data_IF_493274716767
#
_entry.id   IF_493274716767
#
_cell.length_a   1.000
_cell.length_b   1.000
_cell.length_c   1.000
_cell.angle_alpha   90.00
_cell.angle_beta   90.00
_cell.angle_gamma   90.00
#
_symmetry.space_group_name_H-M   'P 1'
#
loop_
_entity.id
_entity.type
_entity.pdbx_description
1 polymer ?
#
# COMPACT_ATOMS: atom_id res chain seq x y z
N UNK A 1 46.96 -29.81 -48.36
CA UNK A 1 48.11 -29.70 -48.02
C UNK A 1 47.83 -28.00 -47.25
N UNK A 2 47.95 -28.12 -45.98
CA UNK A 2 47.68 -27.14 -44.84
C UNK A 2 46.05 -26.63 -44.03
N UNK A 3 46.25 -27.16 -43.27
CA UNK A 3 45.25 -26.83 -41.67
C UNK A 3 45.49 -25.25 -41.91
N UNK A 4 44.33 -24.42 -41.59
CA UNK A 4 44.50 -23.48 -40.50
C UNK A 4 43.24 -23.71 -40.16
N UNK A 5 42.73 -23.89 -38.62
CA UNK A 5 41.97 -23.81 -37.76
C UNK A 5 41.72 -22.36 -37.29
N UNK A 6 41.19 -22.03 -37.00
CA UNK A 6 40.61 -20.39 -36.49
C UNK A 6 39.95 -21.20 -35.45
N UNK A 7 40.49 -20.75 -34.24
CA UNK A 7 40.54 -20.33 -32.33
C UNK A 7 39.15 -19.50 -32.46
N UNK A 8 38.59 -19.05 -32.67
CA UNK A 8 37.58 -18.11 -32.01
C UNK A 8 37.17 -17.68 -30.21
N UNK A 9 38.14 -16.90 -30.14
CA UNK A 9 37.82 -16.20 -28.17
C UNK A 9 36.51 -15.93 -28.37
N UNK A 10 35.61 -16.43 -27.81
CA UNK A 10 34.47 -15.53 -27.18
C UNK A 10 34.98 -14.99 -25.82
N UNK A 11 34.65 -13.21 -26.55
CA UNK A 11 34.71 -12.52 -25.22
C UNK A 11 33.05 -12.09 -24.46
N UNK A 12 33.40 -12.91 -23.20
CA UNK A 12 32.55 -12.61 -21.73
C UNK A 12 32.31 -11.14 -21.41
N UNK A 13 30.87 -10.43 -21.99
CA UNK A 13 31.52 -8.94 -20.91
C UNK A 13 31.05 -9.57 -19.73
N UNK A 14 32.28 -8.85 -18.59
CA UNK A 14 31.77 -9.09 -17.62
C UNK A 14 30.93 -7.76 -17.16
N UNK A 15 30.00 -8.24 -16.50
CA UNK A 15 29.00 -7.22 -15.42
C UNK A 15 29.87 -6.95 -14.21
N UNK A 16 30.10 -5.85 -14.14
CA UNK A 16 30.48 -5.15 -12.72
C UNK A 16 29.42 -5.36 -12.28
N UNK A 17 28.98 -5.93 -11.26
CA UNK A 17 28.10 -5.36 -9.84
C UNK A 17 28.63 -4.49 -8.64
N UNK A 18 28.37 -3.48 -9.16
CA UNK A 18 29.21 -2.10 -8.33
C UNK A 18 28.13 -2.48 -7.08
N UNK A 19 28.85 -3.33 -6.07
CA UNK A 19 28.07 -3.33 -4.88
C UNK A 19 28.41 -1.89 -3.99
N UNK A 20 27.08 -1.52 -3.87
CA UNK A 20 27.11 0.20 -2.74
C UNK A 20 27.48 -0.45 -1.26
N UNK A 21 28.65 -0.72 -0.65
CA UNK A 21 28.82 -1.11 0.68
C UNK A 21 28.37 0.69 1.33
N UNK A 22 27.45 0.41 1.47
CA UNK A 22 26.95 2.05 2.86
C UNK A 22 27.83 1.34 3.67
N UNK A 23 28.90 1.81 4.48
CA UNK A 23 29.38 1.57 5.63
C UNK A 23 28.77 2.49 6.77
N UNK A 24 27.48 1.91 7.57
CA UNK A 24 26.90 2.27 8.49
C UNK A 24 27.85 2.49 9.53
N UNK A 25 29.03 3.32 9.59
CA UNK A 25 30.00 3.61 11.08
C UNK A 25 28.82 4.27 11.77
N UNK A 26 28.11 3.39 12.95
CA UNK A 26 27.58 3.56 14.21
C UNK A 26 28.48 4.22 15.26
N UNK A 27 28.19 5.93 15.12
CA UNK A 27 29.12 6.44 16.68
C UNK A 27 28.08 5.46 17.74
N UNK A 28 29.16 4.43 19.15
CA UNK A 28 28.73 4.28 19.99
C UNK A 28 28.43 5.40 20.97
N UNK A 29 27.55 5.89 20.79
CA UNK A 29 27.42 6.66 21.98
C UNK A 29 27.15 6.01 23.70
N UNK A 30 28.28 6.31 23.98
CA UNK A 30 28.37 6.47 25.24
C UNK A 30 26.96 6.68 26.03
N UNK A 31 26.52 5.66 26.89
CA UNK A 31 25.73 5.60 27.40
C UNK A 31 25.69 6.75 29.09
N UNK A 32 25.31 7.79 28.44
CA UNK A 32 25.29 8.89 29.65
C UNK A 32 24.12 8.35 30.66
N UNK A 33 24.62 8.34 31.88
CA UNK A 33 23.29 7.84 33.22
C UNK A 33 22.91 8.83 32.88
N UNK A 34 21.34 8.28 32.56
CA UNK A 34 20.05 9.37 32.52
C UNK A 34 19.36 9.25 33.98
N UNK A 35 19.00 10.14 34.45
CA UNK A 35 18.39 10.46 35.91
C UNK A 35 17.19 9.35 35.68
N UNK A 36 16.74 9.46 34.40
CA UNK A 36 15.28 8.49 34.20
C UNK A 36 15.09 7.26 34.63
N UNK A 37 16.51 6.36 34.33
CA UNK A 37 16.86 5.00 34.71
C UNK A 37 17.08 4.96 36.12
N UNK A 38 17.27 5.73 36.80
CA UNK A 38 17.65 5.51 38.66
C UNK A 38 16.26 5.47 38.76
N UNK A 39 15.16 6.37 38.32
CA UNK A 39 13.98 6.58 38.97
C UNK A 39 13.19 5.16 38.41
N UNK A 40 13.28 4.48 37.00
CA UNK A 40 12.82 3.45 36.71
C UNK A 40 13.34 2.17 37.53
N UNK A 41 14.08 2.00 38.14
CA UNK A 41 15.01 1.15 38.94
C UNK A 41 13.97 0.80 40.38
N UNK A 42 13.37 2.02 40.86
CA UNK A 42 12.43 2.15 42.07
C UNK A 42 11.64 0.56 41.86
N UNK A 43 11.57 -0.17 42.81
CA UNK A 43 10.17 -1.18 42.94
C UNK A 43 8.90 -0.66 43.31
N UNK A 44 8.94 0.22 44.36
CA UNK A 44 8.03 0.55 45.01
C UNK A 44 6.85 1.29 44.09
N UNK A 45 5.97 1.30 43.36
CA UNK A 45 5.33 2.14 42.69
C UNK A 45 5.59 3.44 43.15
N UNK A 46 4.95 3.63 44.28
CA UNK A 46 4.67 5.38 44.98
C UNK A 46 5.67 6.00 44.92
N UNK A 47 7.25 5.58 45.51
CA UNK A 47 8.31 5.90 45.59
C UNK A 47 9.03 6.16 44.40
N UNK A 48 8.90 5.44 43.39
CA UNK A 48 8.99 5.85 41.33
C UNK A 48 8.44 7.03 41.50
N UNK A 49 6.98 6.80 41.33
CA UNK A 49 6.14 8.20 40.93
C UNK A 49 6.76 9.48 41.42
N UNK A 50 7.17 9.87 42.99
CA UNK A 50 7.56 10.55 43.89
C UNK A 50 9.33 11.15 43.02
N UNK A 51 9.96 9.73 42.45
CA UNK A 51 11.06 10.14 42.18
C UNK A 51 11.26 10.93 40.58
N UNK A 52 10.36 10.34 39.84
CA UNK A 52 9.63 11.38 38.65
C UNK A 52 9.21 12.70 38.90
N UNK A 53 8.64 12.82 39.78
CA UNK A 53 7.86 14.13 40.55
C UNK A 53 8.76 15.63 40.23
N UNK A 54 9.88 14.49 41.40
CA UNK A 54 10.94 15.58 41.37
C UNK A 54 11.80 15.72 40.36
N UNK A 55 12.19 15.23 39.32
CA UNK A 55 12.45 15.38 37.92
C UNK A 55 12.15 15.98 37.43
N UNK A 56 10.59 15.96 37.37
CA UNK A 56 10.10 16.98 36.46
C UNK A 56 9.61 18.42 37.39
N UNK A 57 10.29 18.68 38.67
CA UNK A 57 10.38 20.40 38.88
C UNK A 57 8.46 20.06 39.87
N UNK A 58 8.02 19.06 40.11
CA UNK A 58 6.71 18.90 40.61
C UNK A 58 6.64 19.30 42.36
N UNK A 59 7.67 19.29 42.79
CA UNK A 59 8.25 19.39 44.48
C UNK A 59 8.26 21.29 44.15
N UNK A 60 7.37 21.96 44.64
CA UNK A 60 6.90 23.50 44.74
C UNK A 60 6.63 23.20 46.22
N UNK A 61 7.45 24.14 47.26
CA UNK A 61 6.93 23.95 49.12
C UNK A 61 5.59 24.57 48.66
N UNK A 62 4.37 24.14 49.53
CA UNK A 62 3.24 24.43 50.04
C UNK A 62 3.67 26.08 50.61
N UNK A 63 3.09 27.05 50.40
CA UNK A 63 3.29 28.21 50.82
C UNK A 63 2.69 28.47 52.27
N UNK A 64 3.59 29.14 53.15
CA UNK A 64 2.94 28.59 54.88
C UNK A 64 1.99 29.93 54.85
N UNK A 65 1.15 29.30 55.79
CA UNK A 65 0.07 30.05 56.41
C UNK A 65 0.84 31.00 57.37
N UNK A 66 0.34 32.35 57.23
CA UNK A 66 0.30 33.26 58.19
C UNK A 66 -0.92 33.67 58.47
N UNK A 67 -1.23 33.10 59.81
CA UNK A 67 -2.33 34.18 60.64
C UNK A 67 -2.74 35.72 60.38
N UNK A 68 -3.39 36.34 59.22
CA UNK A 68 -3.82 37.45 59.43
C UNK A 68 -5.05 37.64 60.05
N UNK A 69 -5.19 39.04 60.81
CA UNK A 69 -6.22 39.38 61.62
C UNK A 69 -7.24 39.53 61.04
N UNK A 70 -8.95 38.93 61.98
CA UNK A 70 -10.05 39.38 61.38
C UNK A 70 -10.53 40.87 61.29
N UNK A 71 -11.10 40.74 59.95
CA UNK A 71 -12.03 41.64 58.98
C UNK A 71 -13.61 40.93 59.35
N UNK A 72 -14.29 41.97 59.26
CA UNK A 72 -15.78 41.72 58.80
C UNK A 72 -16.15 40.89 57.99
N UNK A 73 -17.20 40.04 57.42
CA UNK A 73 -17.55 39.25 56.83
C UNK A 73 -18.17 39.61 55.50
N UNK A 74 -17.30 39.49 54.13
CA UNK A 74 -17.55 39.37 52.88
C UNK A 74 -19.27 39.00 53.00
N UNK A 75 -19.67 39.71 51.82
CA UNK A 75 -21.04 39.70 51.27
C UNK A 75 -21.23 38.21 50.32
N UNK A 76 -22.02 37.60 50.44
CA UNK A 76 -21.69 36.00 50.33
C UNK A 76 -22.00 36.37 48.46
N UNK A 77 -20.70 35.53 48.10
CA UNK A 77 -20.61 35.29 46.45
C UNK A 77 -21.61 34.51 46.18
N UNK A 78 -21.92 34.71 44.65
CA UNK A 78 -23.38 33.39 44.28
C UNK A 78 -22.69 32.27 43.97
N UNK A 79 -23.63 31.16 44.36
CA UNK A 79 -23.38 29.84 44.49
C UNK A 79 -22.41 29.30 43.20
N UNK A 80 -21.10 29.05 42.62
CA UNK A 80 -21.08 28.53 41.58
C UNK A 80 -21.73 27.58 41.26
N UNK A 81 -22.55 27.05 40.01
CA UNK A 81 -23.52 26.54 39.48
C UNK A 81 -22.46 25.27 39.47
N UNK A 82 -22.92 24.06 39.79
CA UNK A 82 -22.27 22.66 39.94
C UNK A 82 -21.67 22.34 38.57
N UNK A 83 -20.47 22.06 38.58
CA UNK A 83 -19.92 21.73 36.94
C UNK A 83 -20.57 20.92 36.24
N UNK A 84 -21.00 21.23 35.33
CA UNK A 84 -21.27 20.73 34.24
C UNK A 84 -20.77 19.33 33.91
N UNK A 85 -21.22 17.39 34.17
CA UNK A 85 -20.37 16.61 34.12
C UNK A 85 -19.40 16.75 32.90
N UNK A 86 -18.79 16.89 32.89
CA UNK A 86 -17.86 16.71 31.65
C UNK A 86 -18.04 15.48 30.79
N UNK A 87 -19.00 15.88 29.57
CA UNK A 87 -19.08 14.83 28.51
C UNK A 87 -17.85 13.77 28.12
N UNK A 88 -18.41 12.47 28.63
CA UNK A 88 -16.74 11.69 28.12
C UNK A 88 -17.15 12.29 26.21
N UNK A 89 -15.96 12.46 26.22
CA UNK A 89 -15.10 12.29 24.91
C UNK A 89 -15.02 11.15 24.28
N UNK A 90 -16.50 10.53 23.59
CA UNK A 90 -16.46 9.28 22.81
C UNK A 90 -15.83 9.68 21.83
N UNK A 91 -14.51 8.93 22.54
CA UNK A 91 -13.32 8.93 20.84
C UNK A 91 -14.13 7.77 19.75
N UNK A 92 -14.40 8.44 19.14
CA UNK A 92 -15.14 7.89 17.50
C UNK A 92 -14.22 6.49 17.02
N UNK A 93 -14.71 5.46 17.33
CA UNK A 93 -14.17 4.05 16.49
C UNK A 93 -13.00 4.71 15.05
N UNK A 94 -11.79 4.48 15.00
CA UNK A 94 -11.17 4.67 14.19
C UNK A 94 -11.85 3.85 12.55
N UNK A 95 -11.75 4.99 11.75
CA UNK A 95 -12.20 4.81 10.51
C UNK A 95 -11.45 3.33 9.64
N UNK A 96 -11.98 2.64 8.80
CA UNK A 96 -11.06 1.40 8.06
C UNK A 96 -9.45 2.48 7.31
N UNK A 97 -10.12 3.59 6.99
CA UNK A 97 -8.37 4.10 6.08
C UNK A 97 -7.82 4.22 7.06
N UNK A 98 -8.43 5.18 8.38
CA UNK A 98 -7.65 5.61 9.46
C UNK A 98 -6.44 4.25 10.28
N UNK A 99 -7.22 2.94 10.24
CA UNK A 99 -6.22 1.58 10.29
C UNK A 99 -5.47 1.03 9.82
N UNK A 100 -5.75 1.14 8.15
CA UNK A 100 -4.98 1.18 6.77
C UNK A 100 -3.97 1.60 6.97
N UNK A 101 -4.36 2.90 7.01
CA UNK A 101 -3.12 3.96 7.04
C UNK A 101 -1.99 4.39 8.43
N UNK A 102 -3.06 3.77 8.85
CA UNK A 102 -1.89 4.48 10.85
C UNK A 102 -2.28 5.77 10.71
N UNK A 103 -3.17 6.11 11.04
CA UNK A 103 -3.32 7.67 10.59
C UNK A 103 -3.67 8.73 12.37
N UNK A 104 -3.93 7.60 12.95
CA UNK A 104 -3.72 8.51 14.57
C UNK A 104 -2.62 7.18 14.94
N UNK A 105 -2.20 8.33 16.27
CA UNK A 105 -2.04 7.27 17.19
C UNK A 105 -2.29 5.76 17.92
N UNK A 106 -3.54 5.54 18.24
CA UNK A 106 -4.49 4.86 18.35
C UNK A 106 -4.86 4.14 17.33
N UNK A 107 -3.94 3.55 16.00
CA UNK A 107 -4.10 3.11 15.19
C UNK A 107 -2.55 2.43 14.80
N UNK A 108 -1.68 2.55 15.14
CA UNK A 108 -0.09 2.65 15.22
C UNK A 108 0.49 1.37 15.32
N UNK A 109 0.99 0.56 14.61
CA UNK A 109 1.34 -0.53 15.03
C UNK A 109 2.72 -0.09 15.05
N UNK A 110 3.57 -1.16 15.49
CA UNK A 110 5.24 -1.13 15.35
C UNK A 110 5.83 -1.15 13.79
N UNK A 111 6.93 -0.57 14.09
CA UNK A 111 7.85 -0.66 12.41
C UNK A 111 7.85 -1.92 12.22
N UNK A 112 7.88 -2.71 11.03
CA UNK A 112 8.28 -3.83 10.57
C UNK A 112 7.25 -5.12 10.86
N UNK A 113 6.15 -4.17 10.97
CA UNK A 113 5.09 -5.33 11.14
C UNK A 113 3.91 -5.13 9.89
N UNK A 114 4.23 -6.47 9.11
CA UNK A 114 3.40 -6.71 7.77
C UNK A 114 2.20 -6.60 8.39
N UNK A 115 1.44 -5.89 6.63
CA UNK A 115 0.01 -5.71 7.07
C UNK A 115 -0.79 -5.70 5.83
N UNK A 116 -1.60 -6.10 5.64
CA UNK A 116 -2.67 -6.20 4.02
C UNK A 116 -2.30 -4.30 3.57
N UNK A 117 -2.36 -4.77 2.02
CA UNK A 117 -2.27 -2.88 1.23
C UNK A 117 -3.20 -3.08 0.76
N UNK A 118 -3.51 -3.92 -0.47
CA UNK A 118 -4.67 -4.42 -1.45
C UNK A 118 -5.17 -5.04 -1.16
N UNK A 119 -5.92 -5.52 -1.90
CA UNK A 119 -7.00 -6.47 -1.60
C UNK A 119 -6.20 -7.52 -1.96
N UNK A 120 -6.14 -9.25 -1.06
CA UNK A 120 -6.19 -10.61 -1.54
C UNK A 120 -6.92 -11.06 -1.83
N UNK A 121 -6.83 -11.81 -2.99
CA UNK A 121 -7.64 -12.56 -3.17
C UNK A 121 -7.35 -13.65 -4.13
N UNK A 122 -8.32 -14.86 -4.52
CA UNK A 122 -8.26 -16.01 -5.28
C UNK A 122 -9.17 -16.05 -6.17
N UNK A 123 -9.10 -15.93 -6.99
CA UNK A 123 -10.37 -16.42 -8.56
C UNK A 123 -10.04 -17.89 -8.63
N UNK A 124 -10.34 -18.86 -8.33
CA UNK A 124 -10.01 -19.96 -9.42
C UNK A 124 -10.60 -20.23 -10.62
N UNK A 125 -12.23 -19.29 -11.26
CA UNK A 125 -12.37 -19.13 -12.69
C UNK A 125 -12.38 -17.53 -12.64
N UNK A 126 -11.69 -17.01 -13.41
CA UNK A 126 -12.16 -15.75 -14.45
C UNK A 126 -12.15 -16.17 -15.63
N UNK A 127 -13.18 -15.91 -16.61
CA UNK A 127 -12.83 -15.57 -17.67
C UNK A 127 -12.71 -14.14 -18.52
N UNK A 128 -12.32 -14.52 -19.82
CA UNK A 128 -12.29 -13.25 -20.79
C UNK A 128 -12.97 -13.38 -21.93
N UNK A 129 -13.55 -12.67 -22.31
CA UNK A 129 -14.49 -12.31 -23.37
C UNK A 129 -13.30 -12.38 -24.87
N UNK A 130 -12.03 -11.91 -24.84
CA UNK A 130 -10.74 -11.93 -25.83
C UNK A 130 -9.55 -12.09 -24.95
N UNK A 131 -8.77 -12.98 -25.49
CA UNK A 131 -7.57 -13.64 -25.14
C UNK A 131 -6.40 -13.04 -26.31
N UNK A 132 -5.46 -12.02 -25.23
CA UNK A 132 -4.61 -11.95 -25.93
C UNK A 132 -2.55 -13.27 -26.45
N UNK A 133 -3.57 -13.49 -27.88
CA UNK A 133 -3.05 -14.69 -28.54
C UNK A 133 -1.42 -14.15 -28.65
N UNK A 134 -1.21 -12.82 -29.43
CA UNK A 134 -0.25 -12.29 -30.09
C UNK A 134 1.15 -12.48 -29.65
N UNK A 135 1.24 -11.95 -27.97
CA UNK A 135 2.63 -11.97 -27.14
C UNK A 135 3.03 -13.66 -27.13
N UNK A 136 1.92 -14.40 -27.32
CA UNK A 136 2.31 -16.08 -26.81
C UNK A 136 2.63 -16.64 -28.29
N UNK A 137 2.54 -16.12 -29.38
CA UNK A 137 2.88 -16.62 -30.60
C UNK A 137 3.91 -17.52 -30.73
N UNK A 138 3.58 -18.93 -31.01
CA UNK A 138 5.47 -19.76 -31.14
C UNK A 138 5.81 -20.00 -29.90
N UNK A 139 5.26 -19.72 -28.30
CA UNK A 139 5.74 -19.86 -27.05
C UNK A 139 5.17 -21.37 -26.43
N UNK A 140 3.95 -21.60 -26.55
CA UNK A 140 3.18 -22.73 -26.38
C UNK A 140 3.28 -24.02 -26.97
N UNK A 141 3.86 -25.47 -27.22
CA UNK A 141 3.71 -26.09 -28.12
C UNK A 141 2.69 -27.38 -27.31
N UNK A 142 1.34 -27.47 -27.80
CA UNK A 142 0.62 -28.77 -27.22
C UNK A 142 2.00 -30.34 -27.81
N UNK A 143 1.02 -31.48 -26.80
CA UNK A 143 1.48 -32.49 -27.74
C UNK A 143 1.12 -32.71 -29.20
N UNK A 144 2.33 -33.22 -29.31
CA UNK A 144 3.06 -33.58 -31.13
C UNK A 144 3.85 -32.25 -31.38
N UNK A 145 4.11 -31.25 -30.77
CA UNK A 145 4.41 -29.86 -31.39
C UNK A 145 3.63 -28.63 -32.05
N UNK A 146 2.08 -29.59 -31.97
CA UNK A 146 1.07 -28.32 -32.22
C UNK A 146 1.04 -27.13 -31.49
N UNK A 147 0.81 -26.12 -32.27
CA UNK A 147 0.89 -24.68 -31.86
C UNK A 147 -0.64 -24.16 -30.92
N UNK A 148 -0.33 -24.56 -29.59
CA UNK A 148 -1.19 -24.13 -28.54
C UNK A 148 -1.69 -22.83 -28.31
N UNK A 149 -2.64 -22.62 -27.51
CA UNK A 149 -3.68 -21.58 -27.66
C UNK A 149 -4.00 -21.09 -26.21
N UNK A 150 -3.98 -19.80 -25.68
CA UNK A 150 -4.66 -19.58 -24.94
C UNK A 150 -5.76 -19.79 -24.50
N UNK A 151 -6.69 -20.79 -23.26
CA UNK A 151 -7.78 -20.47 -23.47
C UNK A 151 -8.54 -19.22 -22.37
N UNK A 152 -9.57 -19.42 -22.43
CA UNK A 152 -10.48 -17.69 -22.21
C UNK A 152 -10.68 -17.78 -20.42
N UNK A 153 -10.54 -19.50 -20.17
CA UNK A 153 -11.04 -19.29 -18.94
C UNK A 153 -9.40 -19.50 -17.72
N UNK A 154 -9.24 -19.21 -17.28
CA UNK A 154 -7.64 -19.00 -16.16
C UNK A 154 -8.23 -18.81 -14.68
N UNK A 155 -6.74 -19.48 -14.06
CA UNK A 155 -7.25 -18.70 -12.64
C UNK A 155 -6.40 -17.24 -12.58
N UNK A 156 -6.81 -16.54 -11.75
CA UNK A 156 -6.36 -15.08 -11.21
C UNK A 156 -6.28 -15.08 -9.68
N UNK A 157 -4.97 -14.72 -8.99
CA UNK A 157 -5.14 -14.09 -7.90
C UNK A 157 -3.87 -12.91 -7.65
N UNK A 158 -4.13 -12.40 -6.17
CA UNK A 158 -3.25 -11.01 -5.78
C UNK A 158 -3.32 -11.32 -4.43
N UNK A 159 -1.44 -11.57 -4.00
CA UNK A 159 -1.08 -10.87 -2.60
C UNK A 159 -0.55 -9.75 -2.67
N UNK A 160 -0.96 -8.96 -1.51
CA UNK A 160 -0.32 -7.88 -1.26
C UNK A 160 -0.13 -7.77 0.26
N UNK A 161 0.90 -6.94 0.47
CA UNK A 161 1.48 -6.52 1.80
C UNK A 161 2.07 -4.77 2.00
N UNK A 162 1.99 -4.52 2.84
CA UNK A 162 3.41 -3.54 3.29
C UNK A 162 3.53 -3.41 4.69
N UNK A 163 4.70 -2.38 4.86
CA UNK A 163 5.64 -2.77 6.10
C UNK A 163 5.99 -1.02 6.06
N UNK A 164 5.77 -0.73 7.43
CA UNK A 164 6.19 0.52 7.86
C UNK A 164 7.46 0.43 8.73
N UNK A 165 8.85 1.37 8.15
CA UNK A 165 9.89 1.28 8.05
C UNK A 165 10.25 2.00 9.35
N UNK A 166 9.77 3.69 9.04
CA UNK A 166 10.38 4.18 9.92
C UNK A 166 9.22 5.25 10.43
N UNK A 167 8.84 5.67 11.31
CA UNK A 167 7.97 6.38 11.48
C UNK A 167 8.66 7.88 12.15
N UNK A 168 7.57 8.66 12.14
CA UNK A 168 8.18 10.40 12.77
C UNK A 168 9.38 11.08 12.13
N UNK A 169 8.91 10.84 10.81
CA UNK A 169 9.89 11.28 9.85
C UNK A 169 9.39 13.02 9.26
N UNK A 170 9.98 13.71 8.80
CA UNK A 170 9.51 15.01 8.06
C UNK A 170 8.94 15.91 9.37
N UNK A 171 9.53 16.26 10.11
CA UNK A 171 8.58 17.55 10.76
C UNK A 171 7.48 16.80 11.93
N UNK A 172 8.41 14.86 12.23
CA UNK A 172 7.15 13.91 13.22
C UNK A 172 5.97 14.17 12.59
N UNK A 173 5.87 13.78 11.21
CA UNK A 173 4.36 13.76 10.67
C UNK A 173 4.54 12.57 9.53
N UNK A 174 5.55 12.07 9.31
CA UNK A 174 5.43 10.93 7.41
C UNK A 174 5.68 9.84 8.58
N UNK A 175 5.37 8.93 7.53
CA UNK A 175 6.07 7.65 8.11
C UNK A 175 6.34 6.85 6.49
N UNK A 176 7.25 6.36 6.58
CA UNK A 176 8.03 5.56 5.50
C UNK A 176 7.40 4.05 5.58
N UNK A 177 7.21 3.38 4.26
CA UNK A 177 6.71 2.62 3.75
C UNK A 177 7.05 1.92 2.80
N UNK A 178 7.54 0.16 3.25
CA UNK A 178 7.51 -0.22 1.81
C UNK A 178 6.36 -0.93 1.78
N UNK A 179 6.09 -1.58 0.08
CA UNK A 179 4.77 -2.54 0.11
C UNK A 179 5.22 -3.37 -1.20
N UNK A 180 4.71 -4.34 -1.52
CA UNK A 180 4.33 -5.22 -2.73
C UNK A 180 3.35 -5.82 -3.03
N UNK A 181 3.11 -5.64 -4.20
CA UNK A 181 2.34 -6.42 -4.73
C UNK A 181 2.81 -7.78 -6.03
N UNK A 182 1.59 -9.10 -5.60
CA UNK A 182 2.03 -10.02 -7.07
C UNK A 182 0.30 -10.30 -7.28
N UNK A 183 0.28 -10.19 -8.62
CA UNK A 183 -1.05 -10.77 -9.42
C UNK A 183 -0.64 -11.61 -10.41
N UNK A 184 -0.81 -12.80 -10.56
CA UNK A 184 -0.61 -13.90 -11.31
C UNK A 184 -1.74 -14.27 -11.84
N UNK A 185 -1.72 -14.25 -13.40
CA UNK A 185 -2.81 -15.33 -14.16
C UNK A 185 -2.01 -16.61 -14.38
N UNK A 186 -3.34 -17.95 -14.38
CA UNK A 186 -3.05 -18.83 -14.58
C UNK A 186 -3.55 -19.73 -15.31
N UNK A 187 -3.15 -20.67 -16.51
CA UNK A 187 -3.97 -20.75 -17.39
C UNK A 187 -4.21 -22.45 -16.32
N UNK A 188 -4.70 -22.67 -15.61
CA UNK A 188 -4.78 -23.73 -14.78
C UNK A 188 -5.17 -25.09 -15.36
N UNK A 189 -6.24 -24.84 -16.08
CA UNK A 189 -7.12 -25.77 -16.79
C UNK A 189 -6.56 -26.31 -18.12
N UNK A 190 -5.90 -25.53 -18.71
CA UNK A 190 -4.99 -25.65 -19.90
C UNK A 190 -4.06 -26.94 -20.16
N UNK A 191 -4.15 -28.17 -19.98
CA UNK A 191 -3.33 -29.20 -19.89
C UNK A 191 -2.75 -29.63 -21.24
N UNK A 192 -3.39 -28.86 -22.35
CA UNK A 192 -2.78 -28.46 -23.55
C UNK A 192 -0.97 -28.17 -24.04
N UNK A 193 -0.85 -27.41 -22.85
CA UNK A 193 0.33 -26.62 -22.54
C UNK A 193 1.11 -26.30 -21.40
N UNK A 194 0.46 -27.86 -20.65
CA UNK A 194 1.18 -28.07 -19.42
C UNK A 194 0.33 -27.03 -17.88
N UNK A 195 -0.40 -26.24 -18.03
CA UNK A 195 -1.11 -25.41 -17.54
C UNK A 195 0.04 -24.42 -16.81
N UNK A 196 0.34 -23.40 -17.78
CA UNK A 196 1.70 -22.72 -17.26
C UNK A 196 0.96 -21.61 -16.66
N UNK A 197 1.66 -20.46 -15.90
CA UNK A 197 1.19 -19.57 -15.27
C UNK A 197 1.47 -18.35 -16.94
N UNK A 198 0.46 -17.94 -16.83
CA UNK A 198 0.50 -16.69 -18.58
C UNK A 198 0.64 -15.89 -18.25
N UNK A 199 0.95 -15.20 -16.66
CA UNK A 199 1.40 -13.81 -16.51
C UNK A 199 1.52 -13.54 -14.99
N UNK A 200 2.87 -12.84 -14.42
CA UNK A 200 3.17 -12.46 -13.38
C UNK A 200 3.61 -11.02 -12.88
N UNK A 201 2.93 -10.00 -12.17
CA UNK A 201 3.04 -8.82 -12.24
C UNK A 201 3.59 -8.49 -10.80
N UNK A 202 4.95 -8.08 -10.95
CA UNK A 202 5.02 -7.46 -9.52
C UNK A 202 5.92 -6.32 -9.78
N UNK A 203 5.12 -5.92 -8.31
CA UNK A 203 4.69 -4.50 -7.96
C UNK A 203 5.65 -4.13 -6.79
N UNK A 204 6.84 -4.15 -6.40
CA UNK A 204 7.35 -3.50 -4.71
C UNK A 204 7.20 -1.83 -5.29
N UNK A 205 6.81 -1.11 -4.60
CA UNK A 205 6.63 -0.01 -4.19
C UNK A 205 7.56 1.03 -2.48
N UNK A 206 7.82 1.98 -2.38
CA UNK A 206 8.63 2.67 -1.49
C UNK A 206 8.05 4.44 -1.34
N UNK A 207 6.87 4.75 -0.09
CA UNK A 207 6.39 5.75 -0.28
C UNK A 207 6.15 6.36 1.31
N UNK A 208 6.23 7.93 1.31
CA UNK A 208 5.97 8.29 2.33
C UNK A 208 4.20 8.65 2.42
N UNK A 209 4.22 8.55 3.59
CA UNK A 209 2.77 8.58 4.22
C UNK A 209 2.33 10.18 5.16
N UNK A 210 1.83 11.24 4.87
CA UNK A 210 1.52 12.21 5.48
C UNK A 210 -0.09 12.31 5.95
N UNK A 211 -0.27 12.28 7.28
CA UNK A 211 -1.57 12.16 7.60
C UNK A 211 -2.17 13.74 7.54
N UNK A 212 -3.23 13.76 7.02
CA UNK A 212 -4.10 15.07 7.16
C UNK A 212 -5.18 15.09 7.88
N UNK A 213 -5.65 15.98 8.25
CA UNK A 213 -6.79 16.39 8.45
C UNK A 213 -7.86 17.87 8.15
N UNK A 214 -8.13 18.07 6.89
CA UNK A 214 -8.94 18.67 6.25
C UNK A 214 -10.10 18.56 5.74
N UNK A 215 -10.53 19.17 5.42
CA UNK A 215 -12.19 18.99 4.82
C UNK A 215 -12.10 19.71 3.51
N UNK A 216 -12.13 18.90 2.86
CA UNK A 216 -12.43 19.29 1.68
C UNK A 216 -13.94 19.15 0.50
N UNK A 217 -14.57 20.01 0.05
CA UNK A 217 -15.71 19.12 -0.35
C UNK A 217 -16.63 18.40 0.11
N UNK A 218 -16.79 18.37 1.47
CA UNK A 218 -17.55 17.59 2.70
C UNK A 218 -17.18 16.32 2.53
N UNK A 219 -15.78 15.71 2.30
CA UNK A 219 -14.83 14.88 2.67
C UNK A 219 -13.35 15.29 3.69
N UNK A 220 -13.15 14.15 4.35
CA UNK A 220 -12.19 14.28 5.17
C UNK A 220 -11.19 14.26 4.20
N UNK A 221 -10.10 15.22 4.32
CA UNK A 221 -9.02 14.65 3.70
C UNK A 221 -8.08 13.63 4.81
N UNK A 222 -7.55 12.88 4.86
CA UNK A 222 -7.36 11.54 6.03
C UNK A 222 -6.03 11.43 5.45
N UNK A 223 -4.88 11.49 4.02
CA UNK A 223 -3.67 11.56 4.12
C UNK A 223 -3.55 11.90 2.86
N UNK A 224 -2.15 12.40 2.65
CA UNK A 224 -1.57 12.89 1.42
C UNK A 224 -0.13 11.76 0.90
N UNK A 225 0.46 10.61 0.27
CA UNK A 225 0.98 9.53 0.00
C UNK A 225 2.20 9.93 -1.16
N UNK A 226 3.35 10.14 -0.92
CA UNK A 226 4.38 10.27 -2.17
C UNK A 226 5.02 9.24 -2.24
N UNK A 227 5.76 8.45 -3.43
CA UNK A 227 5.81 7.34 -3.86
C UNK A 227 6.48 7.23 -5.37
N UNK A 228 7.11 6.13 -4.81
CA UNK A 228 7.63 5.57 -6.39
C UNK A 228 7.39 4.17 -6.52
N UNK A 229 7.14 3.68 -7.50
CA UNK A 229 6.86 2.12 -7.76
C UNK A 229 7.24 1.77 -9.21
N UNK A 230 7.54 0.37 -8.73
CA UNK A 230 8.61 -0.33 -10.13
C UNK A 230 7.29 -1.65 -10.25
N UNK A 231 7.11 -1.36 -11.75
CA UNK A 231 6.29 -3.12 -11.83
C UNK A 231 6.61 -3.73 -13.26
N UNK A 232 7.02 -4.75 -13.23
CA UNK A 232 7.43 -5.42 -14.30
C UNK A 232 6.72 -7.23 -14.18
N UNK A 233 6.80 -8.08 -15.32
CA UNK A 233 6.30 -9.27 -15.29
C UNK A 233 7.35 -10.09 -15.27
N UNK A 234 8.56 -9.71 -14.69
CA UNK A 234 9.93 -10.52 -14.91
C UNK A 234 10.02 -11.58 -16.03
N UNK A 235 9.52 -11.32 -17.18
CA UNK A 235 9.99 -12.12 -18.36
C UNK A 235 10.95 -11.14 -19.16
N UNK A 236 11.51 -12.16 -20.08
CA UNK A 236 12.25 -11.75 -21.23
C UNK A 236 11.63 -11.39 -22.36
N UNK A 237 12.60 -11.06 -23.02
CA UNK A 237 12.42 -10.55 -24.94
C UNK A 237 12.03 -11.51 -25.02
N UNK A 238 10.81 -11.57 -26.17
CA UNK A 238 9.51 -10.56 -26.58
C UNK A 238 8.52 -10.42 -25.56
N UNK A 239 8.26 -11.57 -24.27
CA UNK A 239 7.41 -10.76 -23.57
C UNK A 239 7.58 -9.99 -22.08
N UNK A 240 9.41 -9.63 -22.05
CA UNK A 240 9.53 -8.85 -21.35
C UNK A 240 8.57 -7.29 -20.77
N UNK A 241 7.67 -6.73 -20.41
CA UNK A 241 7.16 -5.64 -19.83
C UNK A 241 7.48 -4.96 -18.78
N UNK A 242 7.99 -3.69 -18.46
CA UNK A 242 8.49 -3.65 -17.23
C UNK A 242 8.05 -1.43 -17.45
N UNK A 243 7.83 -0.66 -16.17
CA UNK A 243 8.08 0.23 -16.03
C UNK A 243 8.26 1.11 -14.60
N UNK A 244 8.64 2.29 -14.52
CA UNK A 244 8.87 3.09 -13.41
C UNK A 244 7.95 4.17 -13.46
N UNK A 245 7.33 4.83 -12.16
CA UNK A 245 6.29 5.62 -11.72
C UNK A 245 6.80 6.25 -10.44
N UNK A 246 6.54 7.50 -10.69
CA UNK A 246 6.58 8.55 -9.39
C UNK A 246 4.92 8.83 -9.06
N UNK A 247 4.24 8.79 -7.83
CA UNK A 247 3.04 9.04 -7.59
C UNK A 247 3.10 9.94 -6.37
N UNK A 248 1.70 10.77 -6.54
CA UNK A 248 1.18 11.11 -5.26
C UNK A 248 -0.25 10.64 -5.20
N UNK A 249 -0.76 10.10 -3.97
CA UNK A 249 -1.92 9.96 -3.87
C UNK A 249 -2.54 10.14 -2.67
N UNK A 250 -4.08 10.45 -2.55
CA UNK A 250 -5.12 11.45 -1.85
C UNK A 250 -5.83 10.51 -1.31
N UNK A 251 -6.24 10.33 -0.27
CA UNK A 251 -7.11 9.87 0.67
C UNK A 251 -8.21 10.32 1.25
N UNK A 252 -9.49 10.30 0.47
CA UNK A 252 -10.83 11.31 1.58
C UNK A 252 -11.74 10.24 1.66
N UNK A 253 -12.27 10.67 2.84
CA UNK A 253 -13.60 9.70 3.46
C UNK A 253 -14.42 10.85 3.96
N UNK A 254 -15.82 9.91 3.71
CA UNK A 254 -17.29 10.54 4.13
C UNK A 254 -18.20 9.48 4.35
N UNK A 255 -18.22 9.41 5.69
CA UNK A 255 -19.53 8.04 6.13
C UNK A 255 -18.72 7.02 5.71
N UNK A 256 -19.29 6.02 4.95
CA UNK A 256 -18.86 4.59 4.55
C UNK A 256 -18.12 4.65 3.21
N UNK A 257 -18.10 5.92 2.82
CA UNK A 257 -17.34 5.91 1.21
C UNK A 257 -15.88 6.41 1.41
N UNK A 258 -15.09 5.99 0.89
CA UNK A 258 -13.77 6.54 0.54
C UNK A 258 -13.25 6.38 -0.55
N UNK A 259 -12.57 7.36 -0.71
CA UNK A 259 -12.14 8.16 -2.16
C UNK A 259 -10.66 7.65 -1.74
N UNK A 260 -9.91 7.45 -3.52
CA UNK A 260 -8.13 6.97 -3.79
C UNK A 260 -8.05 8.00 -4.88
N UNK A 261 -7.31 9.30 -5.06
CA UNK A 261 -7.26 9.74 -6.10
C UNK A 261 -5.78 9.56 -6.88
N UNK A 262 -4.57 8.47 -7.17
CA UNK A 262 -3.69 8.17 -7.74
C UNK A 262 -2.97 8.79 -8.77
N UNK A 263 -2.77 10.18 -8.86
CA UNK A 263 -1.89 10.61 -10.43
C UNK A 263 -0.35 9.98 -10.39
N UNK A 264 0.00 9.72 -11.17
CA UNK A 264 1.25 9.42 -11.94
C UNK A 264 2.07 10.15 -12.82
N UNK A 265 3.47 9.92 -12.51
CA UNK A 265 4.28 10.08 -13.90
C UNK A 265 4.90 9.10 -14.14
N UNK A 266 5.41 8.64 -15.60
CA UNK A 266 6.33 7.80 -15.69
C UNK A 266 7.43 7.94 -15.80
N UNK A 267 8.46 7.66 -15.35
CA UNK A 267 9.97 7.86 -15.26
C UNK A 267 10.39 7.09 -16.72
N UNK A 268 10.73 8.29 -17.71
CA UNK A 268 11.23 8.13 -19.10
C UNK A 268 12.41 6.99 -18.92
N UNK A 269 12.54 6.06 -19.91
CA UNK A 269 13.69 4.97 -20.36
C UNK A 269 14.31 5.06 -21.29
N UNK A 270 15.44 4.36 -21.58
CA UNK A 270 16.18 4.80 -22.86
C UNK A 270 15.22 4.15 -24.25
N UNK A 271 15.17 4.49 -25.34
CA UNK A 271 14.40 3.70 -26.32
C UNK A 271 15.14 2.16 -26.87
N UNK A 272 16.26 2.07 -26.32
CA UNK A 272 16.95 0.45 -26.61
C UNK A 272 16.26 -0.26 -25.02
N UNK A 273 15.70 0.03 -24.01
CA UNK A 273 15.54 -0.38 -22.63
C UNK A 273 14.16 -0.48 -22.74
N UNK A 274 13.46 0.36 -23.18
CA UNK A 274 12.04 0.50 -23.38
C UNK A 274 10.84 -0.57 -23.77
N UNK A 275 10.65 -1.72 -23.21
CA UNK A 275 9.20 -2.94 -23.71
C UNK A 275 8.27 -2.45 -24.14
N UNK A 276 7.68 -1.11 -23.82
CA UNK A 276 6.44 -0.59 -23.35
C UNK A 276 6.35 0.85 -23.54
N UNK A 277 6.78 1.20 -24.49
CA UNK A 277 7.13 3.12 -24.51
C UNK A 277 5.44 3.63 -25.24
N UNK A 278 4.59 2.81 -25.27
CA UNK A 278 3.22 3.68 -25.30
C UNK A 278 2.05 3.30 -24.11
N UNK A 279 3.01 2.80 -23.33
CA UNK A 279 1.68 2.15 -22.18
C UNK A 279 1.21 3.03 -21.42
N UNK A 280 1.49 4.02 -21.31
CA UNK A 280 0.87 5.46 -20.52
C UNK A 280 0.01 5.69 -21.36
N UNK A 281 0.05 5.51 -22.80
CA UNK A 281 -1.40 5.72 -23.98
C UNK A 281 -2.68 4.85 -23.43
N UNK A 282 -2.37 3.46 -22.72
CA UNK A 282 -3.56 2.74 -22.62
C UNK A 282 -4.06 2.56 -20.99
N UNK A 283 -3.02 2.57 -20.11
CA UNK A 283 -3.09 2.64 -18.75
C UNK A 283 -3.56 3.59 -18.29
N UNK A 284 -2.86 5.12 -18.89
CA UNK A 284 -3.30 6.47 -18.83
C UNK A 284 -2.36 7.22 -17.47
N UNK A 285 -2.73 8.29 -17.05
CA UNK A 285 -1.69 8.49 -15.98
C UNK A 285 -2.22 8.63 -14.57
N UNK A 286 -2.92 8.48 -14.28
CA UNK A 286 -4.11 8.12 -12.61
C UNK A 286 -4.93 7.46 -12.59
N UNK A 287 -5.04 6.93 -11.26
CA UNK A 287 -6.01 6.03 -11.12
C UNK A 287 -7.06 6.56 -9.98
N UNK A 288 -8.55 6.34 -10.36
CA UNK A 288 -9.74 7.09 -9.24
C UNK A 288 -10.31 5.86 -8.64
N UNK A 289 -10.20 5.47 -7.29
CA UNK A 289 -10.72 4.44 -6.91
C UNK A 289 -11.61 4.78 -5.51
N UNK A 290 -13.30 3.88 -5.73
CA UNK A 290 -14.04 4.59 -5.05
C UNK A 290 -14.30 3.29 -3.80
N UNK A 291 -14.65 3.52 -2.61
CA UNK A 291 -14.76 2.47 -2.06
C UNK A 291 -16.05 2.58 -0.93
N UNK A 292 -17.15 1.76 -0.99
CA UNK A 292 -18.38 2.08 -0.15
C UNK A 292 -18.59 0.79 0.06
N UNK A 293 -18.78 1.14 1.17
CA UNK A 293 -18.69 0.18 2.97
C UNK A 293 -20.50 0.07 3.13
N UNK A 294 -20.97 -1.54 3.47
CA UNK A 294 -22.37 -1.56 3.77
C UNK A 294 -22.43 -2.76 4.71
N UNK A 295 -22.56 -2.98 5.86
CA UNK A 295 -22.95 -3.98 6.81
C UNK A 295 -21.21 -4.23 6.77
N UNK A 296 -21.32 -5.54 6.47
CA UNK A 296 -19.90 -6.19 6.32
C UNK A 296 -19.12 -6.50 4.84
N UNK A 297 -19.84 -5.85 4.18
CA UNK A 297 -19.55 -6.01 2.67
C UNK A 297 -19.15 -4.28 2.04
N UNK A 298 -18.19 -4.58 0.87
CA UNK A 298 -17.82 -3.40 -0.40
C UNK A 298 -17.47 -3.72 -1.27
N UNK A 299 -18.27 -2.89 -2.34
CA UNK A 299 -17.89 -2.32 -3.90
C UNK A 299 -16.78 -1.27 -3.57
N UNK A 300 -16.20 -1.92 -4.50
CA UNK A 300 -14.37 -0.83 -4.79
C UNK A 300 -14.93 -0.64 -6.45
N UNK A 301 -14.71 0.28 -7.08
CA UNK A 301 -14.34 0.52 -8.50
C UNK A 301 -13.56 1.51 -8.72
N UNK A 302 -12.32 0.88 -9.32
CA UNK A 302 -11.36 1.37 -9.55
C UNK A 302 -11.10 2.02 -11.41
N UNK A 303 -10.84 3.00 -11.20
CA UNK A 303 -10.79 4.10 -12.96
C UNK A 303 -9.64 4.45 -13.14
N UNK A 304 -9.03 3.91 -14.69
CA UNK A 304 -8.11 4.60 -15.18
C UNK A 304 -8.76 4.72 -16.61
N UNK A 305 -7.64 6.24 -16.89
CA UNK A 305 -8.09 6.88 -18.20
C UNK A 305 -6.45 7.69 -18.24
N UNK A 306 -6.43 7.50 -20.10
CA UNK A 306 -5.28 8.37 -20.58
C UNK A 306 -6.00 10.07 -20.75
N UNK A 307 -6.99 10.38 -20.51
CA UNK A 307 -7.40 11.46 -20.71
C UNK A 307 -7.19 12.32 -21.66
N UNK A 308 -7.36 11.44 -22.98
CA UNK A 308 -6.65 12.26 -24.15
C UNK A 308 -7.80 11.56 -25.48
N UNK A 309 -7.72 12.57 -26.56
CA UNK A 309 -8.92 12.25 -27.60
C UNK A 309 -9.15 11.11 -28.01
N UNK A 310 -8.18 9.98 -28.38
CA UNK A 310 -7.93 8.62 -28.03
C UNK A 310 -8.16 7.97 -27.32
N UNK A 311 -9.06 7.87 -26.44
CA UNK A 311 -9.95 7.59 -25.14
C UNK A 311 -9.61 5.79 -25.05
N UNK A 312 -8.79 5.93 -24.09
CA UNK A 312 -7.96 4.31 -23.71
C UNK A 312 -8.26 4.76 -22.50
N UNK A 313 -8.50 3.60 -21.61
CA UNK A 313 -8.89 3.19 -19.96
C UNK A 313 -9.26 2.01 -19.78
N UNK A 314 -9.22 1.87 -18.21
CA UNK A 314 -10.21 0.76 -17.87
C UNK A 314 -11.29 1.42 -16.75
N UNK A 315 -11.96 0.15 -16.39
CA UNK A 315 -12.83 -0.07 -15.28
C UNK A 315 -12.54 -1.36 -14.77
N UNK A 316 -12.35 -1.40 -13.11
CA UNK A 316 -12.75 -2.13 -12.38
C UNK A 316 -13.74 -2.01 -11.62
N UNK A 317 -14.38 -3.23 -11.01
CA UNK A 317 -15.40 -3.17 -10.12
C UNK A 317 -15.47 -4.97 -9.29
N UNK A 318 -14.97 -4.27 -8.24
CA UNK A 318 -14.54 -5.64 -7.18
C UNK A 318 -16.15 -5.72 -5.62
N UNK A 319 -16.54 -7.02 -5.47
CA UNK A 319 -17.19 -7.30 -4.66
C UNK A 319 -16.93 -8.04 -3.81
N UNK A 320 -17.14 -7.66 -2.66
CA UNK A 320 -16.66 -8.49 -1.39
C UNK A 320 -17.75 -8.66 -0.58
N UNK A 321 -18.26 -10.05 -0.06
CA UNK A 321 -18.76 -10.58 0.76
C UNK A 321 -18.78 -11.40 1.98
N UNK A 322 -19.14 -11.20 3.40
CA UNK A 322 -18.40 -12.08 4.25
C UNK A 322 -19.05 -13.60 4.03
N UNK A 323 -18.33 -14.63 4.09
CA UNK A 323 -18.70 -15.66 3.95
C UNK A 323 -18.41 -16.25 5.46
N UNK A 324 -17.09 -16.59 6.16
CA UNK A 324 -16.71 -16.69 7.24
C UNK A 324 -15.67 -16.21 8.30
N UNK A 325 -15.82 -15.95 8.91
CA UNK A 325 -14.68 -14.82 9.64
C UNK A 325 -13.96 -14.14 8.75
N UNK A 326 -12.72 -13.83 8.79
CA UNK A 326 -12.26 -13.29 7.78
C UNK A 326 -11.97 -13.59 6.19
N UNK A 327 -12.37 -14.66 6.14
CA UNK A 327 -13.50 -15.38 4.85
C UNK A 327 -14.27 -14.67 3.75
N UNK A 328 -13.85 -14.07 2.83
CA UNK A 328 -15.21 -13.09 1.97
C UNK A 328 -15.01 -14.55 0.92
N UNK A 329 -16.50 -13.97 0.31
CA UNK A 329 -16.94 -14.35 -1.32
C UNK A 329 -16.09 -13.21 -2.18
N UNK A 330 -15.50 -13.12 -2.79
CA UNK A 330 -15.52 -12.31 -3.89
C UNK A 330 -15.70 -12.12 -5.22
N UNK A 331 -16.23 -11.09 -5.96
CA UNK A 331 -16.34 -11.20 -7.31
C UNK A 331 -15.68 -10.13 -8.14
N UNK A 332 -15.36 -9.75 -9.58
CA UNK A 332 -14.32 -9.04 -9.84
C UNK A 332 -15.49 -8.77 -11.29
N UNK A 333 -15.48 -7.52 -11.65
CA UNK A 333 -15.54 -7.32 -13.31
C UNK A 333 -14.25 -6.37 -13.30
N UNK A 334 -14.38 -6.87 -14.60
CA UNK A 334 -13.03 -5.52 -15.24
C UNK A 334 -13.50 -5.55 -17.01
N UNK A 335 -13.23 -4.16 -17.36
CA UNK A 335 -13.68 -3.90 -18.70
C UNK A 335 -12.52 -2.83 -19.20
N UNK A 336 -12.03 -3.14 -20.39
CA UNK A 336 -11.00 -2.31 -20.91
C UNK A 336 -8.99 -2.74 -20.98
N UNK A 337 -8.24 -1.44 -21.09
CA UNK A 337 -7.22 -2.28 -21.37
C UNK A 337 -5.89 -2.50 -19.98
N UNK A 338 -5.52 -3.04 -19.93
CA UNK A 338 -4.18 -3.21 -18.99
C UNK A 338 -4.76 -4.07 -17.94
N UNK A 339 -5.48 -5.08 -18.10
CA UNK A 339 -5.81 -6.03 -17.05
C UNK A 339 -5.16 -6.98 -16.49
N UNK A 340 -3.38 -7.11 -17.33
CA UNK A 340 -2.34 -7.73 -16.66
C UNK A 340 -1.23 -6.54 -17.45
N UNK A 341 -0.04 -6.56 -17.21
CA UNK A 341 1.19 -5.86 -17.78
C UNK A 341 1.00 -6.07 -19.23
N UNK A 342 1.42 -7.80 -19.83
CA UNK A 342 1.62 -7.91 -20.91
C UNK A 342 0.20 -7.54 -21.83
N UNK A 343 -0.89 -7.33 -21.12
CA UNK A 343 -2.20 -7.18 -21.85
C UNK A 343 -1.90 -5.74 -21.69
N UNK A 344 -1.18 -4.84 -21.57
CA UNK A 344 -1.46 -3.32 -21.48
C UNK A 344 -2.22 -2.67 -22.18
N UNK A 345 -2.14 -3.07 -23.74
CA UNK A 345 -2.66 -2.77 -25.12
C UNK A 345 -3.65 -3.30 -25.62
N UNK A 346 -4.09 -4.19 -24.79
CA UNK A 346 -5.18 -5.36 -25.22
C UNK A 346 -6.35 -4.71 -24.35
N UNK A 347 -7.42 -4.71 -25.09
CA UNK A 347 -9.41 -4.50 -24.30
C UNK A 347 -9.50 -5.86 -24.57
N UNK A 348 -9.78 -5.87 -23.33
CA UNK A 348 -11.05 -6.86 -22.88
C UNK A 348 -11.99 -6.87 -21.59
N UNK A 349 -12.74 -7.54 -21.44
CA UNK A 349 -14.26 -7.97 -20.36
C UNK A 349 -14.13 -9.26 -20.01
N UNK A 350 -13.71 -9.16 -18.59
CA UNK A 350 -13.62 -10.21 -17.85
C UNK A 350 -14.15 -10.18 -16.58
N UNK A 351 -14.86 -11.04 -16.35
CA UNK A 351 -15.39 -11.59 -15.14
C UNK A 351 -14.74 -13.08 -14.19
N UNK A 352 -14.49 -12.59 -13.06
CA UNK A 352 -14.43 -13.37 -11.76
C UNK A 352 -14.63 -13.81 -10.77
N UNK A 353 -14.72 -14.73 -10.02
CA UNK A 353 -15.29 -15.09 -8.93
C UNK A 353 -14.57 -16.12 -8.15
N UNK A 354 -14.29 -15.89 -6.36
CA UNK A 354 -13.73 -16.76 -6.08
C UNK A 354 -13.89 -16.33 -4.63
N UNK A 355 -12.82 -15.93 -3.89
CA UNK A 355 -12.74 -15.61 -2.37
C UNK A 355 -11.35 -14.39 -1.53
N UNK A 356 -11.64 -13.84 -0.90
CA UNK A 356 -10.94 -12.82 -0.41
C UNK A 356 -10.25 -12.75 0.84
N UNK A 357 -9.33 -12.52 1.31
CA UNK A 357 -9.11 -12.94 2.85
C UNK A 357 -8.84 -10.80 3.33
N UNK A 358 -8.87 -10.88 4.57
CA UNK A 358 -8.53 -9.66 5.43
C UNK A 358 -10.06 -8.96 5.51
N UNK A 359 -10.03 -7.32 5.76
CA UNK A 359 -11.20 -6.80 5.89
C UNK A 359 -11.11 -5.54 5.00
N UNK A 360 -10.87 -6.12 3.67
CA UNK A 360 -10.66 -5.30 2.67
C UNK A 360 -10.00 -3.98 2.69
N UNK A 361 -9.80 -3.34 1.42
CA UNK A 361 -8.95 -1.74 1.63
C UNK A 361 -9.47 -0.82 2.77
#
# INVERSE_FOLDING_TARGET
MRLFARVMLGRHPCYWIVGLSVAFSAPVAMAADSPLLECAAVVNPTERLACYDRLAGADKPAVDNHPAAAGPPPAALPTANPATPAVPLVMSEPTPMSRLWELETGTRNDVFTLQPYQLMYAMPVKYSDAVNQTPFRGQFHGENGASAQLQDVEAKFQISGKMKVADDLLWDNAAFWLAYTQESHWQIYNHAISAPFRETDYEPEAFLVFPTQYQLFGFNARFVSLGVVHQSNGESDPLSRSWNRVYAEFGLERGNFSLMIKPWWRIPESASSDDNPDISNYIGRGELQGIYRFDKSLISVTLRDNLRADNHGSARIDYVFPIYKKLNGYVQFFSGYGESLIDYNFRQDTIGVGISVGDGI
#
